data_IF_232203660498
#
_entry.id   IF_232203660498
#
_cell.length_a   1.000
_cell.length_b   1.000
_cell.length_c   1.000
_cell.angle_alpha   90.00
_cell.angle_beta   90.00
_cell.angle_gamma   90.00
#
_symmetry.space_group_name_H-M   'P 1'
#
loop_
_entity.id
_entity.type
_entity.pdbx_description
1 polymer ?
#
# COMPACT_ATOMS: atom_id res chain seq x y z
N UNK A 1 -9.41 -2.01 -8.07
CA UNK A 1 -8.36 -2.46 -8.16
C UNK A 1 -7.31 -1.48 -8.31
N UNK A 2 -6.48 -0.88 -8.24
CA UNK A 2 -5.32 0.28 -8.52
C UNK A 2 -3.76 -0.78 -9.12
N UNK A 3 -3.14 -0.56 -9.61
CA UNK A 3 -2.29 -1.26 -10.06
C UNK A 3 -0.71 -0.16 -9.20
N UNK A 4 0.07 -0.97 -8.60
CA UNK A 4 0.79 -0.29 -7.84
C UNK A 4 2.52 -0.80 -8.18
N UNK A 5 3.24 0.13 -9.35
CA UNK A 5 4.57 -0.61 -9.98
C UNK A 5 5.76 0.60 -9.16
N UNK A 6 5.70 1.09 -7.99
CA UNK A 6 6.93 2.05 -7.99
C UNK A 6 8.43 1.43 -7.92
N UNK A 7 8.72 2.31 -9.14
CA UNK A 7 10.12 2.27 -9.80
C UNK A 7 10.38 0.47 -10.15
N UNK A 8 8.85 -0.47 -10.68
CA UNK A 8 9.09 -1.59 -11.23
C UNK A 8 8.38 -1.46 -12.47
N UNK A 9 8.22 -2.15 -13.59
CA UNK A 9 7.93 -2.56 -14.69
C UNK A 9 6.48 -2.63 -14.19
N UNK A 10 5.51 -2.49 -15.26
CA UNK A 10 3.99 -2.58 -15.01
C UNK A 10 3.75 -3.92 -15.25
N UNK A 11 4.39 -4.92 -15.70
CA UNK A 11 3.77 -6.24 -15.95
C UNK A 11 4.15 -7.21 -14.42
N UNK A 12 4.90 -6.06 -13.50
CA UNK A 12 5.41 -6.61 -12.18
C UNK A 12 4.52 -6.11 -11.04
N UNK A 13 4.00 -5.59 -11.41
CA UNK A 13 2.78 -4.34 -10.48
C UNK A 13 2.52 -5.53 -9.51
N UNK A 14 1.72 -5.03 -8.45
CA UNK A 14 1.26 -5.46 -7.11
C UNK A 14 -0.01 -4.72 -7.54
N UNK A 15 -1.08 -5.18 -6.09
CA UNK A 15 -2.64 -4.52 -6.60
C UNK A 15 -2.62 -4.08 -5.06
N UNK A 16 -2.80 -2.76 -5.24
CA UNK A 16 -3.05 -1.46 -3.79
C UNK A 16 -4.70 -1.44 -4.59
N UNK A 17 -5.27 -1.68 -2.93
CA UNK A 17 -6.77 -1.06 -2.19
C UNK A 17 -6.46 0.39 -1.09
N UNK A 18 -7.21 1.24 -1.36
CA UNK A 18 -7.43 1.87 -0.13
C UNK A 18 -8.63 2.60 0.03
N UNK A 19 -9.46 1.83 0.77
CA UNK A 19 -10.50 2.48 1.20
C UNK A 19 -10.38 3.39 2.41
N UNK A 20 -11.44 4.24 2.59
CA UNK A 20 -11.97 4.99 3.49
C UNK A 20 -13.30 5.16 4.52
N UNK A 21 -13.50 4.92 5.26
CA UNK A 21 -14.62 4.75 6.10
C UNK A 21 -14.78 5.55 7.13
N UNK A 22 -15.11 6.98 7.44
CA UNK A 22 -15.37 8.35 7.71
C UNK A 22 -16.74 7.30 9.78
N UNK A 23 -16.36 7.51 10.35
CA UNK A 23 -17.11 7.81 11.33
C UNK A 23 -17.05 9.57 12.52
N UNK A 24 -18.18 9.69 13.34
CA UNK A 24 -18.22 10.74 13.82
C UNK A 24 -17.23 11.93 13.68
N UNK A 25 -15.77 11.40 14.60
CA UNK A 25 -14.81 12.22 14.60
C UNK A 25 -13.08 11.40 14.42
N UNK A 26 -13.58 10.85 13.43
CA UNK A 26 -12.44 9.81 12.68
C UNK A 26 -12.94 9.31 11.48
N UNK A 27 -11.42 9.10 10.80
CA UNK A 27 -11.75 7.94 9.78
C UNK A 27 -11.01 7.24 9.28
N UNK A 28 -11.40 5.79 9.24
CA UNK A 28 -10.40 4.65 9.57
C UNK A 28 -9.88 4.55 7.62
N UNK A 29 -8.55 4.89 7.84
CA UNK A 29 -7.76 3.89 6.42
C UNK A 29 -7.18 2.52 6.46
N UNK A 30 -7.90 1.96 5.14
CA UNK A 30 -7.46 0.58 5.31
C UNK A 30 -6.41 0.30 3.83
N UNK A 31 -5.66 0.01 3.86
CA UNK A 31 -4.56 -0.42 2.54
C UNK A 31 -4.62 -1.96 2.72
N UNK A 32 -4.70 -2.66 1.77
CA UNK A 32 -5.08 -3.78 1.00
C UNK A 32 -3.93 -3.80 0.05
N UNK A 33 -2.72 -4.55 0.05
CA UNK A 33 -1.96 -4.71 -1.09
C UNK A 33 -1.64 -6.34 -1.18
N UNK A 34 -2.02 -6.72 -2.13
CA UNK A 34 -2.00 -7.93 -2.86
C UNK A 34 -1.23 -8.32 -3.77
N UNK A 35 -1.33 -9.32 -4.64
CA UNK A 35 -0.53 -9.96 -5.93
C UNK A 35 0.59 -10.37 -5.49
N UNK A 36 1.20 -10.58 -4.15
CA UNK A 36 2.72 -11.11 -4.26
C UNK A 36 3.47 -12.37 -4.79
N UNK A 37 2.53 -13.20 -4.82
CA UNK A 37 2.34 -14.57 -4.78
C UNK A 37 2.60 -14.78 -6.77
N UNK A 38 2.17 -13.91 -7.49
CA UNK A 38 2.39 -13.72 -8.69
C UNK A 38 4.37 -13.30 -9.43
N UNK A 39 4.95 -12.25 -7.94
CA UNK A 39 6.07 -11.88 -7.99
C UNK A 39 7.38 -13.39 -8.00
N UNK A 40 6.64 -14.74 -7.57
CA UNK A 40 7.70 -15.66 -7.78
C UNK A 40 8.34 -15.36 -6.40
N UNK A 41 9.59 -15.29 -6.49
CA UNK A 41 11.03 -15.20 -5.52
C UNK A 41 11.07 -14.02 -5.12
N UNK A 42 10.73 -12.80 -5.84
CA UNK A 42 10.75 -11.79 -5.44
C UNK A 42 10.05 -11.00 -4.63
N UNK A 43 8.57 -11.70 -4.43
CA UNK A 43 7.39 -11.52 -4.06
C UNK A 43 7.70 -10.88 -2.20
N UNK A 44 8.26 -11.64 -1.28
CA UNK A 44 8.30 -11.46 -0.14
C UNK A 44 9.25 -10.39 0.17
N UNK A 45 10.99 -10.14 -0.82
CA UNK A 45 11.68 -8.98 -0.44
C UNK A 45 10.28 -7.34 -1.32
N UNK A 46 9.71 -7.86 -1.89
CA UNK A 46 9.08 -6.64 -2.66
C UNK A 46 7.88 -5.79 -1.47
N UNK A 47 7.29 -7.25 -0.78
CA UNK A 47 6.25 -6.89 0.20
C UNK A 47 6.69 -6.45 1.37
N UNK A 48 7.58 -6.50 1.84
CA UNK A 48 8.18 -5.90 3.49
C UNK A 48 8.83 -4.33 2.54
N UNK A 49 9.46 -4.68 1.38
CA UNK A 49 9.81 -3.04 1.21
C UNK A 49 8.61 -2.08 0.97
N UNK A 50 7.69 -2.63 0.06
CA UNK A 50 6.33 -1.79 0.45
C UNK A 50 5.72 -1.74 2.14
N UNK A 51 5.53 -2.83 2.65
CA UNK A 51 5.13 -2.61 4.44
C UNK A 51 5.94 -1.38 4.80
N UNK A 52 7.40 -1.26 4.36
CA UNK A 52 7.98 -0.29 4.99
C UNK A 52 7.92 1.31 4.39
N UNK A 53 7.63 1.20 3.25
CA UNK A 53 7.14 2.27 2.53
C UNK A 53 5.91 3.10 2.85
N UNK A 54 4.98 2.05 2.92
CA UNK A 54 3.50 2.64 3.76
C UNK A 54 3.97 2.78 4.97
N UNK A 55 4.63 2.64 5.84
CA UNK A 55 4.76 2.89 7.56
C UNK A 55 5.49 4.71 7.18
N UNK A 56 6.19 5.20 6.44
CA UNK A 56 6.46 6.77 5.99
C UNK A 56 5.69 7.24 5.44
N UNK A 57 4.96 6.97 4.74
CA UNK A 57 3.94 7.24 4.04
C UNK A 57 2.56 7.85 5.01
N UNK A 58 1.99 6.60 6.02
CA UNK A 58 0.52 6.71 6.64
C UNK A 58 1.53 7.73 7.79
N UNK A 59 2.44 7.89 8.21
CA UNK A 59 3.00 8.77 9.52
C UNK A 59 3.09 10.10 8.98
N UNK A 60 3.56 10.47 7.71
CA UNK A 60 3.14 12.16 6.42
C UNK A 60 1.64 12.27 6.68
N UNK A 61 0.62 11.80 6.18
CA UNK A 61 -0.61 11.13 6.13
C UNK A 61 -1.15 11.74 7.67
N UNK A 62 -0.85 10.71 8.64
CA UNK A 62 -1.28 11.29 10.13
C UNK A 62 -1.06 12.38 10.11
N UNK A 63 0.10 13.27 10.37
CA UNK A 63 0.28 14.48 10.64
C UNK A 63 -0.06 15.29 9.95
N UNK A 64 -0.27 15.28 8.49
CA UNK A 64 -1.49 16.46 7.92
C UNK A 64 -2.84 16.33 7.71
N UNK A 65 -3.14 15.67 8.31
CA UNK A 65 -5.12 15.37 9.23
C UNK A 65 -5.43 15.53 10.36
N UNK A 66 -4.45 16.19 11.19
CA UNK A 66 -4.09 16.67 12.63
C UNK A 66 -4.20 18.18 12.46
#
# INVERSE_FOLDING_TARGET
>A
MLLWHLRFDRADAAEVEVTFAGEEHQTTVTIVHSGWERLGTEGPIRRERNERGWAGVLEHYRRATL
#
